data_IF_388788904529
#
_entry.id   IF_388788904529
#
_cell.length_a   1.000
_cell.length_b   1.000
_cell.length_c   1.000
_cell.angle_alpha   90.00
_cell.angle_beta   90.00
_cell.angle_gamma   90.00
#
_symmetry.space_group_name_H-M   'P 1'
#
loop_
_entity.id
_entity.type
_entity.pdbx_description
1 polymer ?
#
# COMPACT_ATOMS: atom_id res chain seq x y z
N UNK A 1 35.55 -18.36 31.61
CA UNK A 1 34.27 -18.46 32.96
C UNK A 1 33.43 -17.41 32.12
N UNK A 2 32.87 -16.39 31.30
CA UNK A 2 32.53 -15.52 30.66
C UNK A 2 31.54 -16.11 29.34
N UNK A 3 32.50 -16.73 28.44
CA UNK A 3 31.67 -17.13 27.42
C UNK A 3 30.67 -17.92 27.94
N UNK A 4 31.55 -19.22 28.50
CA UNK A 4 30.09 -20.46 29.00
C UNK A 4 28.72 -19.75 29.26
N UNK A 5 29.21 -18.66 30.36
CA UNK A 5 27.96 -17.98 30.90
C UNK A 5 27.24 -17.19 29.98
N UNK A 6 27.71 -16.76 28.68
CA UNK A 6 26.77 -16.30 27.62
C UNK A 6 26.39 -17.10 26.98
N UNK A 7 26.92 -17.82 26.77
CA UNK A 7 26.50 -19.25 25.89
C UNK A 7 25.20 -19.71 26.60
N UNK A 8 25.30 -19.68 28.17
CA UNK A 8 23.82 -20.74 28.51
C UNK A 8 22.99 -19.19 28.82
N UNK A 9 23.20 -17.87 28.85
CA UNK A 9 22.35 -16.89 28.89
C UNK A 9 21.26 -16.73 27.36
N UNK A 10 22.53 -17.34 26.40
CA UNK A 10 21.86 -16.96 24.84
C UNK A 10 20.80 -18.41 24.71
N UNK A 11 21.46 -19.46 25.20
CA UNK A 11 20.67 -21.16 24.96
C UNK A 11 19.10 -21.02 25.81
N UNK A 12 19.27 -19.79 27.10
CA UNK A 12 18.06 -19.93 27.82
C UNK A 12 17.27 -18.94 26.70
N UNK A 13 17.56 -17.82 26.82
CA UNK A 13 16.95 -16.79 26.12
C UNK A 13 16.39 -17.21 24.76
N UNK A 14 16.56 -18.18 23.60
CA UNK A 14 16.45 -18.99 22.78
C UNK A 14 15.38 -20.11 22.92
N UNK A 15 15.34 -21.02 24.09
CA UNK A 15 14.08 -21.16 24.94
C UNK A 15 13.24 -21.05 25.38
N UNK A 16 13.33 -19.75 25.86
CA UNK A 16 12.21 -19.26 25.96
C UNK A 16 11.17 -18.58 25.31
N UNK A 17 12.18 -17.70 23.89
CA UNK A 17 11.24 -17.68 22.80
C UNK A 17 10.71 -18.41 21.91
N UNK A 18 11.41 -19.95 21.81
CA UNK A 18 10.71 -21.04 21.50
C UNK A 18 9.70 -21.70 22.27
N UNK A 19 9.81 -21.46 23.38
CA UNK A 19 8.10 -22.20 23.84
C UNK A 19 6.91 -20.95 24.12
N UNK A 20 7.81 -19.78 24.09
CA UNK A 20 6.45 -18.36 24.02
C UNK A 20 5.77 -18.81 22.26
N UNK A 21 6.74 -19.45 21.18
CA UNK A 21 6.40 -19.74 19.68
C UNK A 21 5.37 -20.37 19.88
N UNK A 22 5.78 -21.73 20.25
CA UNK A 22 5.22 -23.00 20.55
C UNK A 22 3.91 -22.77 21.10
N UNK A 23 4.04 -22.18 22.42
CA UNK A 23 2.44 -21.41 23.29
C UNK A 23 1.33 -20.82 22.21
N UNK A 24 2.23 -19.72 21.18
CA UNK A 24 1.08 -19.04 20.21
C UNK A 24 0.34 -20.04 19.28
N UNK A 25 1.23 -20.81 18.65
CA UNK A 25 1.26 -21.82 17.27
C UNK A 25 0.53 -22.81 18.34
N UNK A 26 0.05 -22.92 18.87
CA UNK A 26 -1.04 -24.30 19.78
C UNK A 26 -1.66 -23.30 19.81
N UNK A 27 -2.73 -21.99 20.30
CA UNK A 27 -3.54 -21.38 20.71
C UNK A 27 -4.07 -21.18 19.10
N UNK A 28 -3.06 -20.97 18.21
CA UNK A 28 -3.26 -20.77 16.89
C UNK A 28 -4.23 -21.73 16.40
N UNK A 29 -4.06 -23.15 16.84
CA UNK A 29 -4.59 -24.20 16.48
C UNK A 29 -5.67 -24.55 16.92
N UNK A 30 -5.88 -24.36 18.25
CA UNK A 30 -7.10 -23.94 18.96
C UNK A 30 -7.98 -22.96 18.80
N UNK A 31 -7.79 -22.43 17.36
CA UNK A 31 -8.64 -21.30 16.76
C UNK A 31 -9.16 -20.25 17.54
N UNK A 32 -7.87 -19.80 18.73
CA UNK A 32 -8.27 -18.43 19.61
C UNK A 32 -8.36 -17.36 18.82
N UNK A 33 -8.77 -16.48 18.96
CA UNK A 33 -8.34 -15.24 18.43
C UNK A 33 -7.57 -14.15 19.18
N UNK A 34 -6.02 -14.46 18.96
CA UNK A 34 -4.99 -14.07 18.97
C UNK A 34 -4.39 -12.64 18.14
N UNK A 35 -5.25 -11.69 18.44
CA UNK A 35 -5.28 -10.35 17.74
C UNK A 35 -5.16 -8.91 18.86
N UNK A 36 -4.67 -7.60 18.96
CA UNK A 36 -5.17 -6.59 19.55
C UNK A 36 -6.76 -6.45 18.41
N UNK A 37 -8.20 -6.76 18.67
CA UNK A 37 -9.31 -6.04 18.36
C UNK A 37 -9.60 -4.83 18.17
N UNK A 38 -8.91 -3.73 19.40
CA UNK A 38 -8.98 -2.34 18.93
C UNK A 38 -8.83 -1.46 17.95
N UNK A 39 -7.91 -2.21 16.81
CA UNK A 39 -7.67 -1.52 15.80
C UNK A 39 -8.61 -2.12 14.38
N UNK A 40 -9.94 -3.02 14.80
CA UNK A 40 -10.23 -3.52 13.51
C UNK A 40 -11.88 -2.92 13.49
N UNK A 41 -11.52 -1.61 12.34
CA UNK A 41 -12.93 -0.86 12.29
C UNK A 41 -14.42 -1.78 12.26
N UNK A 42 -15.39 -1.35 12.77
CA UNK A 42 -16.48 -2.63 12.56
C UNK A 42 -16.82 -3.65 13.72
N UNK A 43 -16.34 -3.70 14.70
CA UNK A 43 -15.60 -4.81 15.46
C UNK A 43 -14.97 -4.68 16.80
N UNK A 44 -15.63 -5.08 17.66
CA UNK A 44 -15.81 -5.55 19.50
C UNK A 44 -14.69 -6.59 19.27
N UNK A 45 -13.96 -6.93 20.21
CA UNK A 45 -13.32 -7.86 20.85
C UNK A 45 -14.09 -8.36 22.06
N UNK A 46 -15.33 -9.44 22.32
CA UNK A 46 -15.68 -9.51 23.61
C UNK A 46 -15.67 -11.28 24.04
N UNK A 47 -15.12 -11.51 25.04
CA UNK A 47 -14.77 -12.82 25.21
C UNK A 47 -14.36 -13.58 24.07
N UNK A 48 -12.65 -13.00 23.41
CA UNK A 48 -12.37 -13.76 22.51
C UNK A 48 -12.64 -13.84 20.98
N UNK A 49 -13.99 -13.76 20.82
CA UNK A 49 -15.06 -13.45 19.78
C UNK A 49 -15.24 -11.93 19.17
N UNK A 50 -15.33 -11.45 17.68
CA UNK A 50 -15.27 -10.65 17.03
C UNK A 50 -16.61 -10.38 17.11
N UNK A 51 -17.58 -9.24 17.60
CA UNK A 51 -18.87 -8.98 17.65
C UNK A 51 -19.04 -7.43 16.70
N UNK A 52 -20.25 -7.17 15.91
CA UNK A 52 -20.53 -6.30 15.20
C UNK A 52 -21.02 -5.43 16.01
N UNK A 53 -20.00 -3.86 15.37
CA UNK A 53 -20.77 -2.70 16.03
C UNK A 53 -21.32 -1.87 14.50
N UNK A 54 -22.77 -1.95 14.90
CA UNK A 54 -23.73 -1.83 13.95
C UNK A 54 -23.03 -0.08 13.01
N UNK A 55 -22.97 0.88 13.78
CA UNK A 55 -22.58 2.20 13.07
C UNK A 55 -21.21 1.65 12.43
N UNK A 56 -20.29 1.31 12.81
CA UNK A 56 -19.17 1.19 12.18
C UNK A 56 -19.22 0.19 10.83
N UNK A 57 -19.81 -0.56 11.11
CA UNK A 57 -20.30 -1.60 10.30
C UNK A 57 -20.89 -1.38 9.13
N UNK A 58 -21.53 -0.10 9.19
CA UNK A 58 -22.70 0.53 7.76
C UNK A 58 -21.51 1.14 7.48
N UNK A 59 -20.57 1.63 7.72
CA UNK A 59 -19.31 2.34 6.72
C UNK A 59 -18.92 1.91 6.36
N UNK A 60 -18.37 0.54 7.16
CA UNK A 60 -17.36 -0.87 5.91
C UNK A 60 -18.87 -1.06 4.88
N UNK A 61 -19.69 -1.26 5.27
CA UNK A 61 -20.02 -1.83 3.83
C UNK A 61 -20.17 -0.75 2.98
N UNK A 62 -20.54 0.38 3.14
CA UNK A 62 -20.92 1.64 2.20
C UNK A 62 -19.73 1.60 1.26
N UNK A 63 -18.03 1.18 2.29
CA UNK A 63 -16.81 1.33 1.13
C UNK A 63 -16.84 0.09 0.40
N UNK A 64 -16.82 -0.87 0.65
CA UNK A 64 -17.08 -1.80 0.32
C UNK A 64 -17.86 -1.74 -1.48
N UNK A 65 -19.24 -1.10 -1.47
CA UNK A 65 -19.87 -0.64 -2.29
C UNK A 65 -19.50 0.58 -3.06
N UNK A 66 -19.26 1.51 -2.27
CA UNK A 66 -18.48 2.51 -2.89
C UNK A 66 -17.19 1.88 -4.08
N UNK A 67 -16.50 1.26 -3.30
CA UNK A 67 -15.06 0.21 -4.29
C UNK A 67 -15.66 -0.14 -5.35
N UNK A 68 -16.72 -0.94 -5.33
CA UNK A 68 -17.17 -1.76 -5.97
C UNK A 68 -18.28 -0.97 -7.37
N UNK A 69 -18.79 0.50 -6.96
CA UNK A 69 -19.12 1.15 -7.96
C UNK A 69 -18.01 2.17 -8.67
N UNK A 70 -16.89 1.89 -8.63
CA UNK A 70 -15.88 2.24 -9.34
C UNK A 70 -15.26 2.93 -8.61
N UNK A 71 -15.46 3.62 -7.15
CA UNK A 71 -14.15 5.03 -6.76
C UNK A 71 -13.35 4.39 -6.63
N UNK A 72 -12.22 4.86 -6.51
CA UNK A 72 -11.02 4.52 -5.73
C UNK A 72 -10.32 5.13 -4.40
N UNK A 73 -9.85 3.91 -3.93
CA UNK A 73 -9.14 4.30 -2.39
C UNK A 73 -9.00 5.55 -2.05
N UNK A 74 -8.16 6.08 -2.66
CA UNK A 74 -7.84 7.49 -2.15
C UNK A 74 -9.43 8.36 -2.43
N UNK A 75 -10.14 8.25 -3.39
CA UNK A 75 -11.58 8.98 -2.92
C UNK A 75 -12.45 8.83 -2.28
N UNK A 76 -12.60 7.58 -2.09
CA UNK A 76 -13.22 7.13 -0.65
C UNK A 76 -12.51 7.93 0.63
N UNK A 77 -11.63 7.62 1.00
CA UNK A 77 -10.64 7.81 2.07
C UNK A 77 -10.94 9.54 1.96
N UNK A 78 -10.85 10.17 0.95
CA UNK A 78 -11.30 12.17 0.53
C UNK A 78 -12.93 11.96 1.70
N UNK A 79 -13.51 10.83 0.50
CA UNK A 79 -15.27 11.34 1.12
C UNK A 79 -15.48 10.89 2.42
N UNK A 80 -14.76 9.96 3.22
CA UNK A 80 -15.12 9.40 4.58
C UNK A 80 -14.71 11.08 5.67
N UNK A 81 -13.24 11.43 5.18
CA UNK A 81 -12.80 12.75 5.76
C UNK A 81 -13.58 14.32 6.04
N UNK A 82 -14.31 14.64 4.23
CA UNK A 82 -15.31 15.02 4.05
C UNK A 82 -16.78 15.09 4.87
N UNK A 83 -16.91 13.80 5.09
CA UNK A 83 -18.15 13.52 6.23
C UNK A 83 -17.69 13.17 7.42
N UNK A 84 -16.44 13.72 8.07
CA UNK A 84 -16.39 13.97 9.54
C UNK A 84 -16.37 12.83 10.13
N UNK A 85 -15.90 11.40 9.14
CA UNK A 85 -16.16 9.85 9.68
C UNK A 85 -14.83 9.75 10.43
N UNK A 86 -14.57 9.72 11.67
CA UNK A 86 -13.32 8.78 12.37
C UNK A 86 -13.07 7.69 11.69
N UNK A 87 -11.53 7.56 12.28
CA UNK A 87 -10.96 6.10 12.39
C UNK A 87 -10.74 5.53 13.41
N UNK A 88 -10.66 4.55 14.12
CA UNK A 88 -10.51 4.17 15.65
C UNK A 88 -9.93 4.79 15.88
N UNK A 89 -9.03 4.91 15.65
CA UNK A 89 -7.36 6.15 16.09
C UNK A 89 -7.93 7.88 16.25
N UNK A 90 -8.91 7.62 15.53
CA UNK A 90 -9.59 9.17 15.31
C UNK A 90 -8.21 9.97 14.27
N UNK A 91 -7.60 9.28 13.41
CA UNK A 91 -6.91 9.92 12.73
C UNK A 91 -7.97 9.85 11.26
N UNK A 92 -7.42 11.19 10.32
CA UNK A 92 -7.91 10.79 9.05
C UNK A 92 -7.40 9.39 8.36
N UNK A 93 -8.74 9.40 7.17
CA UNK A 93 -8.59 8.22 6.59
C UNK A 93 -7.86 8.31 5.89
N UNK A 94 -6.76 6.77 5.33
CA UNK A 94 -5.92 7.48 4.41
C UNK A 94 -6.67 5.56 3.05
N UNK A 95 -5.66 6.90 2.41
CA UNK A 95 -6.15 5.42 1.36
C UNK A 95 -5.14 4.01 1.47
N UNK A 96 -4.13 3.74 2.50
CA UNK A 96 -4.17 2.47 2.65
C UNK A 96 -4.73 1.61 3.41
N UNK A 97 -5.65 2.76 4.37
CA UNK A 97 -6.30 1.87 5.45
C UNK A 97 -7.72 1.62 4.75
N UNK A 98 -8.04 2.03 3.72
CA UNK A 98 -9.56 1.47 2.77
C UNK A 98 -8.50 0.51 1.84
N UNK A 99 -7.29 0.48 1.62
CA UNK A 99 -7.04 -0.67 1.04
C UNK A 99 -7.13 -2.06 1.91
N UNK A 100 -6.00 -2.20 2.96
CA UNK A 100 -5.85 -2.61 3.91
C UNK A 100 -7.55 -3.59 4.50
N UNK A 101 -8.49 -2.54 4.54
CA UNK A 101 -9.90 -3.19 4.97
C UNK A 101 -10.07 -3.92 3.68
N UNK A 102 -10.49 -3.29 2.53
CA UNK A 102 -10.60 -4.02 1.13
C UNK A 102 -10.35 -5.46 1.47
N UNK A 103 -8.81 -5.72 1.65
CA UNK A 103 -7.98 -7.06 1.81
C UNK A 103 -8.52 -8.27 2.80
N UNK A 104 -9.41 -7.37 3.97
CA UNK A 104 -8.76 -8.44 5.09
C UNK A 104 -10.07 -9.26 5.13
N UNK A 105 -9.97 -10.37 5.38
CA UNK A 105 -10.72 -11.82 5.61
C UNK A 105 -11.39 -11.42 6.17
N UNK A 106 -11.63 -10.91 7.32
CA UNK A 106 -12.38 -10.98 8.68
C UNK A 106 -13.70 -10.13 8.18
N UNK A 107 -13.32 -9.17 7.56
CA UNK A 107 -14.94 -8.27 7.07
C UNK A 107 -15.84 -9.86 6.62
N UNK A 108 -15.34 -10.79 6.05
CA UNK A 108 -16.14 -12.15 5.34
C UNK A 108 -16.60 -12.75 6.23
N UNK A 109 -16.38 -12.75 7.82
CA UNK A 109 -15.87 -13.77 9.02
C UNK A 109 -15.06 -14.90 8.90
N UNK A 110 -13.53 -14.51 7.64
CA UNK A 110 -12.77 -15.81 8.01
C UNK A 110 -11.67 -15.21 9.18
N UNK A 111 -11.01 -15.96 9.69
CA UNK A 111 -9.46 -15.39 10.18
C UNK A 111 -8.77 -16.29 9.89
N UNK A 112 -7.86 -15.49 9.39
CA UNK A 112 -6.26 -16.21 8.96
C UNK A 112 -5.10 -15.30 10.20
N UNK A 113 -4.81 -16.17 10.72
CA UNK A 113 -3.84 -16.27 11.67
C UNK A 113 -2.28 -16.77 11.01
N UNK A 114 -0.88 -15.89 12.10
CA UNK A 114 0.35 -16.12 11.39
C UNK A 114 1.05 -15.60 10.42
N UNK A 115 0.23 -14.62 10.03
CA UNK A 115 0.57 -14.05 8.57
C UNK A 115 1.80 -13.18 8.85
N UNK A 116 2.26 -13.11 10.12
CA UNK A 116 3.89 -12.70 10.22
C UNK A 116 4.64 -13.85 11.39
N UNK A 117 6.03 -13.54 12.08
CA UNK A 117 6.51 -14.83 12.46
C UNK A 117 7.79 -13.71 12.31
N UNK A 118 8.61 -14.19 13.88
CA UNK A 118 10.09 -13.37 13.97
C UNK A 118 10.92 -14.83 13.61
N UNK A 119 11.95 -14.80 13.07
CA UNK A 119 12.99 -16.14 12.89
C UNK A 119 14.11 -15.86 13.85
N UNK A 120 14.02 -15.21 14.95
CA UNK A 120 15.00 -15.32 15.99
C UNK A 120 15.30 -14.45 16.87
N UNK A 121 15.82 -14.56 18.02
CA UNK A 121 15.97 -13.79 18.84
C UNK A 121 16.54 -12.83 18.87
N UNK A 122 15.91 -11.63 19.39
CA UNK A 122 16.50 -10.26 18.97
C UNK A 122 16.44 -9.98 17.35
N UNK A 123 15.51 -10.41 16.48
CA UNK A 123 15.16 -10.07 15.11
C UNK A 123 13.61 -9.82 15.16
N UNK A 124 13.81 -8.63 14.16
CA UNK A 124 11.92 -7.81 13.92
C UNK A 124 10.93 -9.13 13.47
N UNK A 125 9.67 -8.59 13.36
CA UNK A 125 8.88 -9.65 13.02
C UNK A 125 8.83 -9.07 11.25
N UNK A 126 8.78 -10.40 10.57
CA UNK A 126 8.67 -10.43 8.79
C UNK A 126 7.38 -11.00 9.10
N UNK A 127 7.06 -10.56 7.59
CA UNK A 127 5.60 -11.54 6.55
C UNK A 127 5.86 -12.85 6.18
N UNK A 128 5.11 -13.59 6.57
CA UNK A 128 5.77 -15.23 6.14
C UNK A 128 5.36 -15.29 4.59
N UNK A 129 5.84 -15.65 4.12
CA UNK A 129 5.63 -16.51 2.61
C UNK A 129 5.62 -17.69 2.54
N UNK A 130 5.21 -18.81 3.78
CA UNK A 130 4.88 -19.96 3.43
C UNK A 130 6.83 -20.88 4.82
N UNK A 131 7.15 -20.09 5.91
CA UNK A 131 8.49 -20.03 6.31
C UNK A 131 7.78 -20.66 7.50
N UNK A 132 6.65 -20.41 8.03
CA UNK A 132 5.71 -20.72 8.79
C UNK A 132 4.33 -21.31 8.57
N UNK A 133 3.76 -22.43 9.38
CA UNK A 133 2.57 -22.61 9.07
C UNK A 133 1.19 -21.38 9.32
N UNK A 134 0.35 -21.30 8.00
CA UNK A 134 -0.94 -20.29 8.42
C UNK A 134 -1.94 -20.89 8.86
N UNK A 135 -2.93 -20.59 10.10
CA UNK A 135 -4.16 -21.16 10.17
C UNK A 135 -5.17 -20.17 9.82
N UNK A 136 -5.99 -20.98 9.20
CA UNK A 136 -7.67 -20.55 8.37
C UNK A 136 -7.99 -21.14 8.59
N UNK A 137 -9.32 -20.12 9.87
CA UNK A 137 -10.33 -20.73 10.41
C UNK A 137 -11.69 -19.79 9.97
N UNK A 138 -12.46 -20.97 8.42
CA UNK A 138 -13.56 -20.18 7.98
C UNK A 138 -14.85 -19.79 8.82
N UNK A 139 -15.41 -19.30 8.72
CA UNK A 139 -16.59 -19.03 9.68
C UNK A 139 -16.95 -18.22 10.90
N UNK A 140 -15.80 -17.81 11.22
CA UNK A 140 -15.57 -17.75 12.37
C UNK A 140 -15.86 -16.79 13.32
N UNK A 141 -16.49 -15.44 12.54
CA UNK A 141 -17.27 -14.43 13.37
C UNK A 141 -18.51 -14.13 12.29
N UNK A 142 -19.49 -13.46 12.67
CA UNK A 142 -20.24 -12.79 11.55
C UNK A 142 -19.76 -11.88 10.92
N UNK A 143 -19.95 -12.20 9.88
CA UNK A 143 -19.51 -10.95 8.56
C UNK A 143 -20.24 -9.70 8.31
N UNK A 144 -19.32 -8.49 8.09
CA UNK A 144 -19.82 -7.26 7.98
C UNK A 144 -20.39 -7.66 6.66
N UNK A 145 -20.04 -8.34 5.68
CA UNK A 145 -20.06 -8.35 4.19
C UNK A 145 -20.31 -9.73 3.80
N UNK A 146 -21.02 -10.06 2.90
CA UNK A 146 -20.92 -11.24 2.74
C UNK A 146 -19.99 -11.47 1.64
N UNK A 147 -19.38 -13.02 1.32
CA UNK A 147 -18.37 -13.58 0.90
C UNK A 147 -18.84 -13.39 -0.58
N UNK A 148 -19.47 -12.96 -1.28
CA UNK A 148 -19.79 -12.63 -2.95
C UNK A 148 -19.58 -11.33 -2.91
N UNK A 149 -20.04 -10.14 -2.14
CA UNK A 149 -19.54 -8.81 -1.97
C UNK A 149 -17.60 -8.97 -1.73
N UNK A 150 -17.45 -9.80 -1.16
CA UNK A 150 -15.94 -9.67 -0.67
C UNK A 150 -14.83 -10.31 -2.13
N UNK A 151 -15.53 -11.05 -2.37
CA UNK A 151 -15.07 -12.32 -3.73
C UNK A 151 -14.93 -11.10 -4.93
N UNK A 152 -15.99 -10.10 -5.48
CA UNK A 152 -16.71 -9.34 -5.68
C UNK A 152 -15.44 -7.88 -6.11
N UNK A 153 -15.21 -7.79 -4.42
CA UNK A 153 -13.76 -6.53 -4.57
C UNK A 153 -12.72 -7.44 -4.63
N UNK A 154 -12.46 -8.51 -4.50
CA UNK A 154 -10.73 -9.17 -4.79
C UNK A 154 -10.81 -8.92 -6.29
N UNK A 155 -11.69 -9.34 -7.51
CA UNK A 155 -11.70 -9.51 -8.68
C UNK A 155 -11.63 -7.97 -9.17
N UNK A 156 -12.54 -6.69 -8.89
CA UNK A 156 -12.45 -5.82 -8.98
C UNK A 156 -10.37 -5.39 -8.74
N UNK A 157 -10.28 -5.31 -7.70
CA UNK A 157 -9.05 -5.19 -7.82
C UNK A 157 -7.88 -6.09 -8.67
N UNK A 158 -8.17 -7.04 -8.50
CA UNK A 158 -7.17 -7.86 -9.89
C UNK A 158 -7.31 -7.68 -11.26
N UNK A 159 -8.84 -6.68 -11.32
CA UNK A 159 -9.11 -6.34 -13.12
C UNK A 159 -8.49 -4.78 -12.74
N UNK A 160 -8.80 -4.08 -11.85
CA UNK A 160 -7.76 -3.10 -11.86
C UNK A 160 -6.56 -2.80 -11.49
N UNK A 161 -5.63 -3.71 -11.62
CA UNK A 161 -4.36 -4.10 -11.09
C UNK A 161 -3.75 -4.48 -12.72
N UNK A 162 -4.37 -5.58 -13.39
CA UNK A 162 -3.70 -5.93 -14.70
C UNK A 162 -4.14 -4.51 -15.44
N UNK A 163 -5.49 -3.65 -15.43
CA UNK A 163 -5.36 -2.98 -15.95
C UNK A 163 -4.53 -1.81 -15.64
N UNK A 164 -3.98 -1.49 -14.67
CA UNK A 164 -2.82 -0.45 -14.68
C UNK A 164 -1.37 -0.75 -15.24
N UNK A 165 -1.51 -2.33 -15.22
CA UNK A 165 -0.02 -3.08 -15.98
C UNK A 165 -0.24 -3.11 -17.55
N UNK A 166 -1.38 -2.94 -18.25
CA UNK A 166 -1.93 -3.35 -19.61
C UNK A 166 -2.17 -1.36 -19.92
N UNK A 167 -2.61 -0.70 -19.40
CA UNK A 167 -2.19 0.75 -19.72
C UNK A 167 -0.84 1.57 -19.59
N UNK A 168 -0.85 1.86 -21.41
CA UNK A 168 0.69 1.87 -21.70
C UNK A 168 1.29 2.57 -21.15
N UNK A 169 2.51 2.33 -20.20
CA UNK A 169 3.61 2.78 -20.02
C UNK A 169 3.98 3.44 -21.43
N UNK A 170 3.95 4.78 -21.33
CA UNK A 170 4.59 5.62 -22.61
C UNK A 170 6.13 4.86 -22.69
N UNK A 171 6.61 4.65 -23.87
CA UNK A 171 7.75 4.35 -23.93
C UNK A 171 9.08 5.01 -22.78
N UNK A 172 9.18 6.16 -22.44
CA UNK A 172 9.29 7.03 -21.45
C UNK A 172 8.76 6.89 -20.00
N UNK A 173 8.20 6.18 -19.91
CA UNK A 173 7.18 6.10 -18.35
C UNK A 173 8.15 5.35 -17.23
N UNK A 174 8.72 6.21 -16.74
CA UNK A 174 9.60 5.78 -15.19
C UNK A 174 11.23 5.52 -15.69
N UNK A 175 11.30 6.01 -16.97
CA UNK A 175 12.97 6.16 -17.45
C UNK A 175 13.30 7.43 -17.55
N UNK A 176 13.13 8.59 -17.10
CA UNK A 176 13.01 10.23 -17.26
C UNK A 176 13.36 10.45 -15.79
N UNK A 177 14.36 10.92 -15.04
CA UNK A 177 14.40 11.70 -13.90
C UNK A 177 14.92 13.10 -13.93
N UNK A 178 14.49 13.57 -13.07
CA UNK A 178 15.06 14.82 -12.40
C UNK A 178 16.27 15.12 -12.34
N UNK A 179 17.12 16.37 -12.78
CA UNK A 179 18.55 16.52 -12.33
C UNK A 179 18.50 16.78 -10.88
N UNK A 180 17.49 17.66 -10.62
CA UNK A 180 17.97 18.83 -9.86
C UNK A 180 17.21 17.73 -8.24
N UNK A 181 16.45 16.86 -8.27
CA UNK A 181 15.88 16.25 -7.20
C UNK A 181 16.15 14.49 -7.26
N UNK A 182 16.17 13.88 -8.54
CA UNK A 182 16.17 12.45 -8.69
C UNK A 182 15.15 12.27 -8.79
N UNK A 183 13.82 12.71 -8.78
CA UNK A 183 12.66 12.10 -8.79
C UNK A 183 12.09 12.00 -10.45
N UNK A 184 11.10 10.90 -10.02
CA UNK A 184 10.55 10.68 -12.09
C UNK A 184 9.48 11.62 -12.41
N UNK A 185 10.29 12.07 -14.27
CA UNK A 185 9.07 12.49 -14.40
C UNK A 185 8.06 12.38 -15.01
N UNK A 186 6.98 12.59 -14.87
CA UNK A 186 5.51 12.31 -15.37
C UNK A 186 5.20 13.06 -16.54
N UNK A 187 3.90 12.09 -17.62
CA UNK A 187 3.64 12.60 -18.31
C UNK A 187 2.61 13.33 -18.42
N UNK A 188 1.97 14.64 -18.57
CA UNK A 188 1.58 15.71 -18.95
C UNK A 188 0.62 16.19 -19.89
N UNK A 189 -0.64 16.40 -19.79
CA UNK A 189 -1.16 16.62 -20.88
C UNK A 189 -1.41 18.52 -20.74
N UNK A 190 -0.73 19.63 -21.50
CA UNK A 190 -0.62 20.98 -21.30
C UNK A 190 -1.74 21.37 -22.44
N UNK A 191 -2.81 22.13 -22.06
CA UNK A 191 -3.66 22.55 -23.16
C UNK A 191 -4.73 21.76 -23.73
N UNK A 192 -5.35 20.96 -22.54
CA UNK A 192 -5.95 20.02 -23.36
C UNK A 192 -7.26 20.46 -23.84
N UNK A 193 -7.59 19.59 -25.03
CA UNK A 193 -8.60 20.63 -25.89
C UNK A 193 -8.31 21.44 -26.14
N UNK A 194 -7.51 22.50 -26.53
CA UNK A 194 -6.79 23.21 -27.36
C UNK A 194 -6.14 23.28 -28.71
N UNK A 195 -6.15 23.88 -29.91
CA UNK A 195 -5.08 23.81 -31.09
C UNK A 195 -3.53 23.72 -30.29
N UNK A 196 -3.28 24.25 -29.20
CA UNK A 196 -2.05 24.11 -28.49
C UNK A 196 -1.74 22.74 -27.93
N UNK A 197 -2.68 22.28 -27.73
CA UNK A 197 -2.17 20.30 -26.58
C UNK A 197 -0.79 19.86 -26.63
N UNK A 198 -0.24 19.96 -25.69
CA UNK A 198 1.06 19.65 -25.83
C UNK A 198 1.79 18.49 -24.47
N UNK A 199 2.21 17.89 -25.28
CA UNK A 199 2.71 16.71 -23.86
C UNK A 199 3.73 17.21 -23.58
N UNK A 200 3.59 16.94 -22.20
CA UNK A 200 5.08 17.18 -20.90
C UNK A 200 5.71 16.16 -20.31
N UNK A 201 6.75 16.08 -19.63
CA UNK A 201 7.21 15.63 -18.86
C UNK A 201 7.86 16.63 -17.70
N UNK A 202 6.90 16.31 -16.68
CA UNK A 202 7.74 17.23 -15.77
C UNK A 202 7.81 16.52 -14.03
N UNK A 203 8.68 17.05 -13.64
CA UNK A 203 8.94 16.23 -12.28
C UNK A 203 7.79 15.70 -11.23
N UNK A 204 7.99 14.41 -10.90
CA UNK A 204 6.78 13.99 -9.68
C UNK A 204 6.72 15.24 -8.74
N UNK A 205 8.04 15.26 -7.71
CA UNK A 205 8.41 15.90 -6.87
C UNK A 205 7.95 17.37 -6.93
N UNK A 206 7.85 18.26 -7.78
CA UNK A 206 7.39 19.27 -7.83
C UNK A 206 5.57 19.38 -8.42
N UNK A 207 5.47 18.22 -8.95
CA UNK A 207 3.99 18.57 -9.32
C UNK A 207 3.21 17.94 -8.11
N UNK A 208 3.17 17.43 -6.79
CA UNK A 208 3.28 16.88 -5.75
C UNK A 208 3.18 17.88 -4.85
N UNK A 209 4.38 18.80 -4.74
CA UNK A 209 4.77 19.07 -3.38
C UNK A 209 5.36 20.83 -3.62
N UNK A 210 5.40 21.20 -4.53
CA UNK A 210 5.32 22.32 -5.26
C UNK A 210 6.84 22.80 -5.47
N UNK A 211 7.27 23.70 -5.65
CA UNK A 211 8.50 24.79 -6.07
C UNK A 211 9.02 24.44 -4.70
N UNK A 212 8.52 24.48 -3.76
CA UNK A 212 9.70 24.48 -2.68
C UNK A 212 10.41 23.29 -2.15
N UNK A 213 9.66 21.84 -2.40
CA UNK A 213 10.31 20.68 -3.05
C UNK A 213 11.37 20.77 -3.82
N UNK A 214 11.12 20.77 -5.44
CA UNK A 214 11.93 20.99 -6.17
C UNK A 214 11.40 21.75 -7.15
N UNK A 215 12.55 22.86 -7.95
CA UNK A 215 12.22 24.06 -8.88
C UNK A 215 11.39 23.39 -10.46
N UNK A 216 11.64 21.93 -10.27
CA UNK A 216 11.34 20.91 -11.60
C UNK A 216 11.24 21.42 -12.66
N UNK A 217 12.35 19.91 -13.31
CA UNK A 217 12.12 19.66 -14.50
C UNK A 217 10.97 19.62 -15.29
N UNK A 218 10.89 20.65 -16.73
CA UNK A 218 9.81 19.86 -17.26
C UNK A 218 10.42 19.89 -19.26
N UNK A 219 10.48 18.61 -19.37
CA UNK A 219 10.81 18.67 -21.25
C UNK A 219 9.38 18.05 -21.99
N UNK A 220 9.38 18.55 -23.27
CA UNK A 220 8.32 18.35 -24.09
C UNK A 220 8.58 16.95 -24.76
N UNK A 221 7.42 16.30 -24.51
CA UNK A 221 7.40 14.40 -25.12
C UNK A 221 7.99 14.85 -26.89
N UNK A 222 8.12 15.72 -27.68
CA UNK A 222 8.61 16.00 -29.18
C UNK A 222 10.31 15.83 -28.60
N UNK A 223 10.78 16.45 -27.91
CA UNK A 223 12.40 16.69 -27.73
C UNK A 223 12.77 14.93 -27.37
N UNK A 224 11.80 14.25 -27.03
CA UNK A 224 12.79 12.79 -26.36
C UNK A 224 12.37 11.96 -27.54
N UNK A 225 11.96 12.34 -28.61
CA UNK A 225 11.99 11.33 -29.68
C UNK A 225 13.08 10.51 -30.51
N UNK A 226 14.23 11.06 -30.15
CA UNK A 226 15.27 10.47 -30.85
C UNK A 226 15.73 9.36 -29.50
N UNK A 227 15.72 9.47 -28.19
CA UNK A 227 16.24 8.89 -27.33
C UNK A 227 15.31 7.29 -26.73
N UNK A 228 16.58 6.30 -27.21
CA UNK A 228 15.93 4.63 -26.40
C UNK A 228 15.91 4.80 -24.98
N UNK A 229 14.25 4.15 -24.58
CA UNK A 229 14.28 4.10 -23.30
C UNK A 229 14.37 2.59 -22.91
N UNK A 230 15.37 2.14 -22.98
CA UNK A 230 15.98 0.99 -22.25
C UNK A 230 16.45 1.16 -21.13
N UNK A 231 16.80 2.52 -21.03
CA UNK A 231 17.78 3.31 -20.01
C UNK A 231 17.18 3.90 -18.89
N UNK A 232 17.85 4.35 -17.91
CA UNK A 232 17.19 5.82 -17.35
C UNK A 232 17.99 6.78 -17.94
N UNK A 233 17.18 8.21 -18.07
CA UNK A 233 17.74 9.31 -18.14
C UNK A 233 17.85 10.16 -17.30
N UNK A 234 18.62 11.12 -16.83
CA UNK A 234 18.58 11.90 -16.34
C UNK A 234 18.73 13.38 -17.11
N UNK A 235 17.07 14.30 -16.63
CA UNK A 235 16.90 15.68 -17.93
C UNK A 235 17.21 16.49 -17.12
N UNK A 236 18.19 17.61 -17.17
CA UNK A 236 18.81 18.89 -17.04
C UNK A 236 18.01 19.70 -17.86
N UNK A 237 17.14 20.86 -17.90
CA UNK A 237 17.11 21.86 -18.18
C UNK A 237 17.81 23.30 -18.28
N UNK A 238 18.33 23.75 -19.43
CA UNK A 238 18.74 24.88 -19.60
C UNK A 238 18.03 25.97 -20.27
N UNK A 239 17.91 27.55 -20.31
CA UNK A 239 17.67 28.14 -21.12
C UNK A 239 18.87 29.03 -21.47
N UNK A 240 19.11 28.86 -23.00
CA UNK A 240 20.14 29.40 -23.71
C UNK A 240 19.14 30.23 -24.75
N UNK A 241 19.57 31.34 -24.57
CA UNK A 241 18.50 32.82 -25.82
C UNK A 241 17.54 32.81 -25.28
N UNK A 242 16.86 32.36 -24.25
CA UNK A 242 14.99 32.92 -24.13
C UNK A 242 14.37 31.18 -24.78
N UNK A 243 15.51 30.29 -25.21
CA UNK A 243 14.85 28.81 -26.10
C UNK A 243 15.58 27.39 -24.52
N UNK A 244 14.71 26.70 -24.59
CA UNK A 244 14.67 25.56 -23.36
C UNK A 244 15.59 24.75 -24.21
N UNK A 245 16.92 24.28 -23.54
CA UNK A 245 17.67 23.04 -23.90
C UNK A 245 17.84 22.40 -23.08
N UNK A 246 17.47 20.79 -23.52
CA UNK A 246 17.44 19.88 -22.62
C UNK A 246 18.87 18.91 -22.33
N UNK A 247 19.82 18.65 -21.70
CA UNK A 247 20.61 17.70 -21.32
C UNK A 247 20.45 16.51 -21.34
N UNK A 248 20.78 15.47 -21.42
CA UNK A 248 20.15 13.67 -21.49
C UNK A 248 21.48 13.00 -20.92
N UNK A 249 21.24 12.34 -19.72
CA UNK A 249 22.73 12.01 -19.20
C UNK A 249 22.14 10.30 -18.74
N UNK A 250 22.43 9.33 -19.32
CA UNK A 250 22.55 8.18 -18.99
C UNK A 250 23.10 8.16 -17.45
N UNK A 251 21.78 7.14 -16.58
CA UNK A 251 22.08 6.88 -15.27
C UNK A 251 22.69 5.07 -15.88
N UNK A 252 23.92 4.83 -15.00
CA UNK A 252 24.34 3.62 -15.08
C UNK A 252 23.08 2.74 -14.30
#
# INVERSE_FOLDING_TARGET
>A
MLTVLSSFAQEESENISQNVRWSIQRRFQQGELILNAEWFYGYEKVSGTLKIIPGEAAIVRRIYDAYLEGQGTHRIAKALNESGVPTISAKPWRDSSIRYMLENEKYKGDLLQQKTYTPGVRKGKRKSQGEVEAYLIKDHHEPIVSKDVWGAVQEERLRRKRNHQMNKRYPASGKLLCSKCGGSLKRRVWNKGKPYETIVWQCSTYIRNGKQACRGTTVKDKALQDLDFNHQWMIEEAKTNGENHYCYTRKE
#
